data_IF_960786649344
#
_entry.id   IF_960786649344
#
_cell.length_a   1.000
_cell.length_b   1.000
_cell.length_c   1.000
_cell.angle_alpha   90.00
_cell.angle_beta   90.00
_cell.angle_gamma   90.00
#
_symmetry.space_group_name_H-M   'P 1'
#
loop_
_entity.id
_entity.type
_entity.pdbx_description
1 polymer ?
#
# COMPACT_ATOMS: atom_id res chain seq x y z
N UNK A 1 -4.76 0.34 -0.41
CA UNK A 1 -3.95 -0.20 1.19
C UNK A 1 -2.47 -0.16 1.07
N UNK A 2 -2.14 0.95 1.41
CA UNK A 2 -0.59 1.32 1.86
C UNK A 2 -0.98 1.70 3.35
N UNK A 3 -1.49 1.10 4.32
CA UNK A 3 -1.56 1.84 5.29
C UNK A 3 0.07 1.35 6.59
N UNK A 4 0.57 2.03 7.12
CA UNK A 4 1.41 1.92 8.04
C UNK A 4 1.88 0.82 8.72
N UNK A 5 2.87 0.26 8.60
CA UNK A 5 2.92 -1.13 9.87
C UNK A 5 3.10 -0.24 11.18
N UNK A 6 2.21 -1.04 12.35
CA UNK A 6 2.60 -0.40 13.63
C UNK A 6 3.58 -2.36 14.22
N UNK A 7 4.24 -1.88 15.35
CA UNK A 7 4.92 -3.03 15.86
C UNK A 7 5.07 -2.19 17.59
N UNK A 8 4.86 -2.97 18.29
CA UNK A 8 4.69 -2.93 19.62
C UNK A 8 6.01 -4.14 20.41
N UNK A 9 6.19 -3.57 21.69
CA UNK A 9 7.31 -4.48 22.11
C UNK A 9 7.55 -3.47 23.75
N UNK A 10 7.90 -4.76 24.43
CA UNK A 10 8.46 -3.92 26.03
C UNK A 10 9.74 -3.54 26.05
N UNK A 11 10.04 -2.67 26.45
CA UNK A 11 10.66 -1.64 26.94
C UNK A 11 11.36 -1.31 28.21
N UNK A 12 12.23 -1.51 29.13
CA UNK A 12 12.11 -1.00 30.25
C UNK A 12 10.57 -1.38 31.10
N UNK A 13 9.94 -2.55 31.09
CA UNK A 13 8.81 -2.30 31.51
C UNK A 13 7.73 -1.74 30.80
N UNK A 14 8.01 -0.88 30.02
CA UNK A 14 6.80 -0.29 29.20
C UNK A 14 6.28 -0.38 27.97
N UNK A 15 5.05 -1.20 27.64
CA UNK A 15 4.74 -0.93 26.37
C UNK A 15 5.02 0.08 25.57
N UNK A 16 5.70 -0.18 24.04
CA UNK A 16 6.27 1.03 23.48
C UNK A 16 5.55 0.25 22.11
N UNK A 17 5.31 1.46 21.66
CA UNK A 17 4.46 1.11 20.04
C UNK A 17 5.39 2.12 19.26
N UNK A 18 5.93 1.37 18.26
CA UNK A 18 6.24 1.67 17.00
C UNK A 18 5.70 2.24 15.46
N UNK A 19 5.08 2.90 15.35
CA UNK A 19 4.53 3.61 13.75
C UNK A 19 6.25 3.34 12.58
N UNK A 20 5.92 2.22 11.45
CA UNK A 20 6.78 2.91 10.91
C UNK A 20 5.97 3.24 9.39
N UNK A 21 6.81 4.03 8.44
CA UNK A 21 6.97 4.30 7.02
C UNK A 21 6.62 2.84 6.19
N UNK A 22 6.95 1.76 6.28
CA UNK A 22 6.71 0.57 5.60
C UNK A 22 5.10 0.81 5.46
N UNK A 23 4.67 -0.22 4.30
CA UNK A 23 3.55 -0.73 4.00
C UNK A 23 3.30 -1.91 5.01
N UNK A 24 1.96 -2.30 5.54
CA UNK A 24 1.50 -3.19 5.93
C UNK A 24 0.97 -4.27 5.42
N UNK A 25 1.31 -4.20 4.36
CA UNK A 25 1.16 -5.66 3.18
C UNK A 25 2.29 -5.77 2.40
N UNK A 26 2.49 -7.05 2.29
CA UNK A 26 3.21 -8.42 1.39
C UNK A 26 2.53 -9.14 0.56
N UNK A 27 2.52 -8.99 -0.66
CA UNK A 27 1.52 -9.24 -1.74
C UNK A 27 2.49 -10.55 -1.98
N UNK A 28 3.83 -11.29 -1.00
CA UNK A 28 3.83 -12.51 -1.40
C UNK A 28 3.02 -13.43 -0.55
N UNK A 29 2.83 -12.82 0.87
CA UNK A 29 1.81 -13.42 1.99
C UNK A 29 0.67 -14.16 1.68
N UNK A 30 0.17 -15.19 1.58
CA UNK A 30 -0.99 -15.64 1.40
C UNK A 30 -2.31 -15.09 1.77
N UNK A 31 -2.19 -14.91 3.12
CA UNK A 31 -3.67 -14.29 3.86
C UNK A 31 -3.99 -12.83 4.01
N UNK A 32 -3.05 -11.96 3.45
CA UNK A 32 -3.04 -10.93 3.49
C UNK A 32 -3.26 -10.31 2.12
N UNK A 33 -2.62 -11.37 1.02
CA UNK A 33 -2.87 -11.05 -0.50
C UNK A 33 -4.51 -11.91 -0.81
N UNK A 34 -4.92 -12.91 -0.23
CA UNK A 34 -6.28 -13.48 -0.45
C UNK A 34 -7.69 -12.65 0.13
N UNK A 35 -7.66 -11.58 1.01
CA UNK A 35 -7.88 -10.63 1.44
C UNK A 35 -7.96 -9.83 0.72
N UNK A 36 -7.03 -9.10 0.13
CA UNK A 36 -6.88 -8.00 -0.58
C UNK A 36 -7.92 -8.23 -1.71
N UNK A 37 -7.06 -9.68 -2.45
CA UNK A 37 -7.92 -9.90 -3.64
C UNK A 37 -9.38 -9.83 -3.82
N UNK A 38 -10.08 -10.54 -2.72
CA UNK A 38 -11.61 -11.01 -2.62
C UNK A 38 -12.08 -9.35 -1.74
N UNK A 39 -11.34 -8.83 -1.25
CA UNK A 39 -11.94 -7.66 -0.51
C UNK A 39 -11.86 -6.39 -1.18
N UNK A 40 -10.82 -6.32 -2.35
CA UNK A 40 -10.53 -5.18 -3.07
C UNK A 40 -10.62 -4.81 -4.28
N UNK A 41 -9.67 -5.78 -5.09
CA UNK A 41 -9.83 -6.27 -6.38
C UNK A 41 -11.40 -6.88 -7.09
N UNK A 42 -11.70 -8.20 -6.30
CA UNK A 42 -12.47 -8.92 -7.43
C UNK A 42 -14.33 -7.77 -7.27
N UNK A 43 -14.17 -7.03 -5.88
CA UNK A 43 -15.48 -5.98 -6.20
C UNK A 43 -15.08 -4.98 -7.28
N UNK A 44 -13.62 -4.44 -7.56
CA UNK A 44 -13.65 -3.46 -8.29
C UNK A 44 -13.76 -3.79 -9.80
N UNK A 45 -13.05 -5.26 -10.05
CA UNK A 45 -13.83 -5.85 -11.82
C UNK A 45 -15.12 -5.91 -11.71
N UNK A 46 -15.76 -6.20 -10.46
CA UNK A 46 -17.41 -5.96 -11.36
C UNK A 46 -17.70 -4.67 -11.29
N UNK A 47 -17.49 -3.95 -10.38
CA UNK A 47 -18.14 -2.33 -10.67
C UNK A 47 -17.34 -1.95 -12.59
N UNK A 48 -16.05 -2.11 -12.85
CA UNK A 48 -15.63 -1.85 -13.97
C UNK A 48 -16.45 -2.30 -14.87
N UNK A 49 -16.54 -3.76 -15.04
CA UNK A 49 -17.01 -4.56 -15.64
C UNK A 49 -18.69 -4.00 -15.75
N UNK A 50 -19.53 -3.68 -14.75
CA UNK A 50 -20.75 -3.41 -14.77
C UNK A 50 -20.68 -2.03 -15.64
N UNK A 51 -19.60 -1.13 -15.41
CA UNK A 51 -19.72 0.30 -15.58
C UNK A 51 -18.75 1.07 -17.39
N UNK A 52 -19.31 0.94 -18.58
CA UNK A 52 -18.56 1.53 -19.44
C UNK A 52 -17.77 2.38 -19.34
N UNK A 53 -18.45 3.76 -18.41
CA UNK A 53 -17.79 4.85 -19.52
C UNK A 53 -16.84 4.35 -18.15
N UNK A 54 -16.92 4.30 -16.59
CA UNK A 54 -15.62 3.74 -15.58
C UNK A 54 -14.67 3.06 -16.51
N UNK A 55 -14.90 1.70 -17.45
CA UNK A 55 -14.34 1.09 -17.95
C UNK A 55 -12.83 1.79 -18.71
N UNK A 56 -14.11 2.72 -20.10
CA UNK A 56 -12.89 3.76 -20.93
C UNK A 56 -11.86 4.36 -20.38
N UNK A 57 -12.96 5.15 -18.93
CA UNK A 57 -11.40 6.10 -18.17
C UNK A 57 -10.49 5.08 -17.55
N UNK A 58 -10.36 3.87 -16.79
CA UNK A 58 -9.66 3.19 -16.56
C UNK A 58 -8.55 2.77 -17.19
N UNK A 59 -9.27 2.41 -18.07
CA UNK A 59 -8.21 1.28 -19.04
C UNK A 59 -7.51 2.41 -20.08
N UNK A 60 -8.16 3.47 -20.44
CA UNK A 60 -7.58 4.02 -21.56
C UNK A 60 -6.45 4.84 -20.86
N UNK A 61 -5.62 4.94 -19.60
CA UNK A 61 -4.66 5.22 -19.21
C UNK A 61 -3.62 4.60 -19.82
N UNK A 62 -2.47 5.07 -20.85
CA UNK A 62 -1.20 4.65 -21.46
C UNK A 62 -0.39 4.05 -20.32
N UNK A 63 -0.49 1.90 -19.83
CA UNK A 63 -0.20 1.51 -19.12
C UNK A 63 1.35 1.87 -19.05
N UNK A 64 2.55 2.46 -19.91
CA UNK A 64 3.80 2.36 -20.14
C UNK A 64 3.62 3.20 -18.98
N UNK A 65 3.30 4.80 -18.85
CA UNK A 65 3.55 5.53 -18.17
C UNK A 65 3.05 5.57 -16.81
N UNK A 66 2.18 4.73 -16.52
CA UNK A 66 1.76 3.98 -15.23
C UNK A 66 2.51 3.48 -14.50
N UNK A 67 3.36 2.41 -15.43
CA UNK A 67 4.17 1.24 -15.20
C UNK A 67 5.46 2.22 -14.26
N UNK A 68 6.24 3.32 -15.11
CA UNK A 68 6.90 4.27 -15.12
C UNK A 68 7.18 4.69 -13.25
N UNK A 69 5.64 5.45 -13.74
CA UNK A 69 5.52 5.98 -12.05
C UNK A 69 5.57 5.48 -11.52
N UNK A 70 5.12 3.91 -11.12
CA UNK A 70 5.25 2.61 -10.36
C UNK A 70 6.91 2.49 -9.33
N UNK A 71 8.02 2.62 -10.99
CA UNK A 71 8.80 1.97 -10.78
C UNK A 71 9.61 2.45 -9.37
N UNK A 72 10.49 1.83 -8.26
CA UNK A 72 10.83 2.15 -7.20
C UNK A 72 11.67 3.16 -6.97
N UNK A 73 12.86 3.14 -8.48
CA UNK A 73 13.70 4.36 -8.71
C UNK A 73 13.54 5.45 -9.05
N UNK A 74 12.17 6.14 -9.66
CA UNK A 74 11.34 6.97 -9.94
C UNK A 74 10.47 7.05 -8.57
N UNK A 75 10.86 6.52 -7.72
CA UNK A 75 9.84 6.56 -6.36
C UNK A 75 10.73 6.61 -5.05
N UNK A 76 11.66 6.68 -5.41
CA UNK A 76 12.94 6.86 -4.18
C UNK A 76 13.14 8.01 -3.75
N UNK A 77 13.01 9.16 -4.25
CA UNK A 77 12.96 10.92 -3.26
C UNK A 77 11.72 10.26 -2.62
N UNK A 78 11.12 10.48 -2.61
CA UNK A 78 9.63 10.28 -2.39
C UNK A 78 9.56 8.90 -0.76
N UNK A 79 10.70 7.57 -1.21
CA UNK A 79 10.30 6.61 -0.13
C UNK A 79 11.61 6.97 0.90
N UNK A 80 12.65 7.85 0.40
CA UNK A 80 13.63 8.55 0.96
C UNK A 80 13.40 9.80 2.15
N UNK A 81 12.42 10.49 1.44
CA UNK A 81 11.26 11.15 2.28
C UNK A 81 10.86 10.37 3.81
N UNK A 82 10.06 9.54 2.96
CA UNK A 82 9.04 8.87 4.11
C UNK A 82 10.22 7.83 5.42
N UNK A 83 11.17 7.47 4.61
CA UNK A 83 12.04 6.55 5.69
C UNK A 83 12.41 7.44 6.58
N UNK A 84 12.73 8.53 6.28
CA UNK A 84 13.43 10.06 7.22
C UNK A 84 12.82 10.04 8.35
N UNK A 85 11.42 10.66 7.93
CA UNK A 85 10.74 11.49 8.25
C UNK A 85 9.47 11.32 8.87
N UNK A 86 8.90 9.60 8.73
CA UNK A 86 7.42 9.54 9.02
C UNK A 86 7.32 8.16 10.32
N UNK A 87 8.69 8.35 10.91
CA UNK A 87 8.77 7.22 12.52
C UNK A 87 8.15 7.90 13.38
N UNK A 88 7.27 7.08 14.21
CA UNK A 88 6.69 7.84 15.38
C UNK A 88 6.19 6.57 16.67
N UNK A 89 6.99 6.69 17.90
CA UNK A 89 6.95 6.46 18.79
C UNK A 89 6.03 6.65 19.76
N UNK A 90 5.39 5.91 20.13
CA UNK A 90 3.81 6.09 21.19
C UNK A 90 4.22 5.30 22.34
N UNK A 91 4.14 5.90 23.74
CA UNK A 91 4.47 5.01 24.97
C UNK A 91 3.44 5.28 25.78
#
# INVERSE_FOLDING_TARGET
MFAPTTGSAEVDGRTVTLRTPLPDFNWADRDPRWTYTTGDLVPCYERVQATPLLARQVLSVPFAGDLAAGRLLNRLPDLLTDLAGQWQLMA
#
